data_IF_951051712864
#
_entry.id   IF_951051712864
#
_cell.length_a   1.000
_cell.length_b   1.000
_cell.length_c   1.000
_cell.angle_alpha   90.00
_cell.angle_beta   90.00
_cell.angle_gamma   90.00
#
_symmetry.space_group_name_H-M   'P 1'
#
loop_
_entity.id
_entity.type
_entity.pdbx_description
1 polymer ?
#
# COMPACT_ATOMS: atom_id res chain seq x y z
N UNK A 1 -34.80 -17.99 -16.80
CA UNK A 1 -36.24 -16.85 -17.17
C UNK A 1 -35.48 -16.09 -16.31
N UNK A 2 -35.91 -14.42 -16.68
CA UNK A 2 -35.95 -13.49 -16.34
C UNK A 2 -36.09 -13.07 -14.55
N UNK A 3 -36.69 -13.73 -14.13
CA UNK A 3 -36.95 -14.08 -12.56
C UNK A 3 -35.45 -14.32 -11.90
N UNK A 4 -34.81 -15.36 -12.33
CA UNK A 4 -33.56 -15.99 -11.95
C UNK A 4 -32.57 -14.91 -12.09
N UNK A 5 -32.50 -13.71 -13.59
CA UNK A 5 -31.53 -13.19 -13.47
C UNK A 5 -31.91 -12.00 -12.42
N UNK A 6 -32.81 -11.43 -12.38
CA UNK A 6 -33.61 -10.24 -11.01
C UNK A 6 -33.08 -10.89 -9.95
N UNK A 7 -33.18 -12.39 -9.81
CA UNK A 7 -32.70 -12.58 -8.20
C UNK A 7 -30.89 -12.68 -8.39
N UNK A 8 -30.60 -13.06 -9.01
CA UNK A 8 -28.92 -13.09 -9.10
C UNK A 8 -28.41 -11.95 -9.34
N UNK A 9 -28.45 -11.22 -10.60
CA UNK A 9 -27.73 -10.37 -11.11
C UNK A 9 -28.42 -8.79 -10.57
N UNK A 10 -28.63 -8.39 -9.25
CA UNK A 10 -29.01 -7.18 -9.04
C UNK A 10 -28.62 -6.29 -8.91
N UNK A 11 -27.43 -5.95 -9.34
CA UNK A 11 -26.24 -5.09 -9.30
C UNK A 11 -25.84 -4.67 -7.88
N UNK A 12 -26.13 -4.75 -7.22
CA UNK A 12 -26.01 -4.62 -5.57
C UNK A 12 -24.60 -5.46 -4.96
N UNK A 13 -23.96 -3.86 -4.77
CA UNK A 13 -22.12 -4.71 -4.66
C UNK A 13 -22.32 -5.91 -2.81
N UNK A 14 -23.38 -5.09 -1.99
CA UNK A 14 -23.41 -6.23 -0.74
C UNK A 14 -24.19 -7.55 -0.68
N UNK A 15 -25.16 -7.57 -2.04
CA UNK A 15 -25.62 -8.85 -2.36
C UNK A 15 -24.34 -9.78 -2.75
N UNK A 16 -23.71 -9.57 -3.79
CA UNK A 16 -22.75 -10.21 -4.37
C UNK A 16 -21.66 -10.56 -3.52
N UNK A 17 -21.32 -9.28 -2.56
CA UNK A 17 -19.65 -10.02 -1.71
C UNK A 17 -20.80 -10.90 -0.70
N UNK A 18 -22.22 -10.72 0.14
CA UNK A 18 -22.53 -11.64 0.67
C UNK A 18 -22.51 -13.36 0.24
N UNK A 19 -23.08 -13.63 -1.19
CA UNK A 19 -22.79 -14.66 -1.42
C UNK A 19 -21.82 -15.23 -1.43
N UNK A 20 -20.67 -14.36 -2.27
CA UNK A 20 -19.25 -15.12 -2.53
C UNK A 20 -18.25 -15.41 -0.66
N UNK A 21 -19.20 -14.67 0.29
CA UNK A 21 -18.83 -14.89 1.41
C UNK A 21 -19.44 -15.95 1.72
N UNK A 22 -20.35 -16.05 1.62
CA UNK A 22 -21.36 -17.27 2.36
C UNK A 22 -20.46 -18.72 1.49
N UNK A 23 -20.11 -18.71 0.04
CA UNK A 23 -19.50 -20.02 -0.86
C UNK A 23 -18.24 -20.30 0.21
N UNK A 24 -17.66 -18.86 0.70
CA UNK A 24 -15.95 -19.05 1.02
C UNK A 24 -15.77 -19.39 2.85
N UNK A 25 -17.38 -19.41 3.43
CA UNK A 25 -17.48 -20.12 4.59
C UNK A 25 -18.30 -21.62 4.72
N UNK A 26 -19.23 -21.76 3.62
CA UNK A 26 -19.63 -23.12 3.17
C UNK A 26 -19.11 -23.89 2.62
N UNK A 27 -18.21 -23.57 1.47
CA UNK A 27 -17.41 -24.63 0.80
C UNK A 27 -16.40 -25.14 1.56
N UNK A 28 -15.27 -24.68 2.27
CA UNK A 28 -14.38 -25.40 3.21
C UNK A 28 -14.98 -25.71 4.41
N UNK A 29 -16.17 -25.35 5.18
CA UNK A 29 -16.76 -26.06 6.57
C UNK A 29 -16.87 -27.36 5.70
N UNK A 30 -17.79 -27.20 4.76
CA UNK A 30 -17.93 -29.27 4.08
C UNK A 30 -17.22 -29.91 4.25
N UNK A 31 -16.57 -29.31 3.42
CA UNK A 31 -14.83 -30.42 3.23
C UNK A 31 -13.90 -30.45 4.61
N UNK A 32 -13.85 -29.53 5.51
CA UNK A 32 -13.06 -30.29 6.62
C UNK A 32 -13.84 -30.96 7.35
N UNK A 33 -15.31 -30.92 7.04
CA UNK A 33 -16.30 -31.88 8.20
C UNK A 33 -16.29 -33.21 7.47
N UNK A 34 -16.28 -33.16 6.23
CA UNK A 34 -15.93 -34.56 5.75
C UNK A 34 -14.49 -35.28 5.60
N UNK A 35 -13.40 -34.41 5.43
CA UNK A 35 -12.37 -34.97 5.25
C UNK A 35 -11.65 -35.96 6.16
N UNK A 36 -10.75 -35.94 6.09
CA UNK A 36 -9.55 -36.56 7.40
C UNK A 36 -9.15 -35.47 8.47
N UNK A 37 -9.12 -35.83 9.59
CA UNK A 37 -8.48 -34.85 10.34
C UNK A 37 -7.01 -34.82 11.01
N UNK A 38 -6.25 -34.19 10.27
CA UNK A 38 -4.98 -34.19 11.00
C UNK A 38 -5.49 -33.38 12.41
N UNK A 39 -4.83 -33.58 13.23
CA UNK A 39 -4.54 -32.71 14.32
C UNK A 39 -3.74 -31.68 14.85
N UNK A 40 -3.83 -30.49 14.73
CA UNK A 40 -3.72 -29.45 14.39
C UNK A 40 -2.78 -28.93 15.96
N UNK A 41 -1.59 -28.66 16.25
CA UNK A 41 -1.09 -28.77 17.36
C UNK A 41 -0.97 -26.91 17.57
N UNK A 42 -1.79 -26.45 18.34
CA UNK A 42 -2.14 -25.21 19.36
C UNK A 42 -0.74 -24.72 19.89
N UNK A 43 -0.14 -24.01 19.66
CA UNK A 43 0.92 -23.29 20.01
C UNK A 43 0.37 -21.41 20.39
N UNK A 44 -0.25 -21.15 21.52
CA UNK A 44 -0.88 -19.67 21.20
C UNK A 44 -0.13 -18.46 20.68
N UNK A 45 1.39 -18.65 21.75
CA UNK A 45 2.50 -17.72 21.51
C UNK A 45 3.74 -18.23 21.67
N UNK A 46 4.75 -17.74 20.81
CA UNK A 46 6.46 -17.83 21.36
C UNK A 46 7.00 -16.71 22.08
N UNK A 47 6.25 -15.67 21.94
CA UNK A 47 6.92 -14.74 22.86
C UNK A 47 5.68 -13.98 23.37
N UNK A 48 5.64 -12.81 24.40
CA UNK A 48 4.71 -12.46 25.05
C UNK A 48 4.37 -10.85 24.33
N UNK A 49 5.09 -10.43 23.42
CA UNK A 49 4.75 -9.09 22.12
C UNK A 49 3.84 -9.47 21.71
N UNK A 50 3.72 -11.25 21.06
CA UNK A 50 2.59 -11.38 20.25
C UNK A 50 1.57 -11.33 20.83
N UNK A 51 1.12 -11.50 21.71
CA UNK A 51 -0.33 -11.60 22.37
C UNK A 51 -0.36 -10.03 22.55
N UNK A 52 0.35 -9.47 22.94
CA UNK A 52 0.02 -7.60 23.06
C UNK A 52 -0.46 -7.47 21.86
N UNK A 53 0.54 -7.30 20.85
CA UNK A 53 0.54 -6.95 19.43
C UNK A 53 -1.04 -7.28 18.70
N UNK A 54 -1.26 -8.69 19.01
CA UNK A 54 -2.43 -9.24 18.85
C UNK A 54 -3.99 -8.23 19.42
N UNK A 55 -3.80 -8.08 20.51
CA UNK A 55 -5.07 -7.58 21.32
C UNK A 55 -5.08 -6.16 20.91
N UNK A 56 -3.93 -5.44 20.81
CA UNK A 56 -4.11 -3.85 19.64
C UNK A 56 -4.81 -4.03 18.40
N UNK A 57 -4.04 -5.15 17.91
CA UNK A 57 -4.49 -5.55 16.66
C UNK A 57 -6.36 -5.68 16.10
N UNK A 58 -6.90 -6.34 17.35
CA UNK A 58 -8.09 -6.64 17.26
C UNK A 58 -8.89 -5.32 17.51
N UNK A 59 -8.02 -4.77 19.04
CA UNK A 59 -9.10 -3.60 19.58
C UNK A 59 -9.37 -2.56 18.50
N UNK A 60 -8.21 -2.46 17.57
CA UNK A 60 -8.43 -1.31 16.04
C UNK A 60 -9.24 -1.96 15.48
N UNK A 61 -8.84 -3.14 15.54
CA UNK A 61 -9.89 -4.11 13.97
C UNK A 61 -11.22 -3.52 14.49
N UNK A 62 -11.89 -3.66 16.15
CA UNK A 62 -13.24 -3.62 16.50
C UNK A 62 -13.22 -2.12 16.27
N UNK A 63 -12.81 -1.05 16.89
CA UNK A 63 -12.74 -0.14 17.04
C UNK A 63 -12.80 0.76 15.47
N UNK A 64 -12.53 0.44 14.88
CA UNK A 64 -12.44 0.68 13.21
C UNK A 64 -14.07 0.59 12.38
N UNK A 65 -14.77 -0.58 12.72
CA UNK A 65 -16.32 -0.94 12.04
C UNK A 65 -17.33 -0.30 13.38
N UNK A 66 -16.58 0.69 14.69
CA UNK A 66 -17.75 1.57 15.52
C UNK A 66 -17.45 3.21 14.98
N UNK A 67 -16.22 3.27 14.32
CA UNK A 67 -15.99 4.87 14.28
C UNK A 67 -16.80 5.15 13.17
N UNK A 68 -17.40 6.36 13.41
CA UNK A 68 -18.13 7.15 12.15
C UNK A 68 -17.13 8.36 11.56
N UNK A 69 -16.23 8.33 12.67
CA UNK A 69 -15.07 9.58 11.00
C UNK A 69 -14.17 8.68 10.46
N UNK A 70 -14.14 8.83 9.01
CA UNK A 70 -13.30 8.42 7.93
C UNK A 70 -11.84 8.44 8.54
N UNK A 71 -11.30 9.66 8.85
CA UNK A 71 -9.94 9.57 9.00
C UNK A 71 -9.63 8.82 10.29
N UNK A 72 -10.44 8.28 11.55
CA UNK A 72 -10.05 7.91 12.44
C UNK A 72 -10.25 6.34 12.37
N UNK A 73 -11.20 5.98 11.59
CA UNK A 73 -11.16 4.34 10.78
C UNK A 73 -9.64 3.81 10.05
N UNK A 74 -9.19 4.63 9.40
CA UNK A 74 -8.31 4.61 8.41
C UNK A 74 -7.26 4.56 9.36
N UNK A 75 -7.44 5.21 10.32
CA UNK A 75 -5.80 5.01 11.36
C UNK A 75 -6.21 4.33 12.09
N UNK A 76 -7.04 3.67 12.61
CA UNK A 76 -7.09 2.34 13.33
C UNK A 76 -7.06 1.42 12.51
N UNK A 77 -7.31 1.04 11.05
CA UNK A 77 -7.09 0.35 10.38
C UNK A 77 -5.01 0.25 10.07
N UNK A 78 -4.50 1.14 10.36
CA UNK A 78 -3.09 1.78 10.65
C UNK A 78 -2.60 0.77 11.34
N UNK A 79 -3.51 1.18 12.41
CA UNK A 79 -2.50 0.36 13.46
C UNK A 79 -2.48 -1.06 13.41
N UNK A 80 -3.69 -1.80 12.34
CA UNK A 80 -3.56 -3.48 12.02
C UNK A 80 -2.62 -3.70 11.17
N UNK A 81 -1.87 -2.70 9.89
CA UNK A 81 -1.11 -2.63 9.25
C UNK A 81 0.35 -2.90 9.73
N UNK A 82 0.46 -1.67 10.85
CA UNK A 82 1.72 -0.98 11.07
C UNK A 82 1.96 -2.98 12.47
N UNK A 83 0.78 -2.92 13.04
CA UNK A 83 0.62 -4.48 13.78
C UNK A 83 1.47 -5.60 13.05
N UNK A 84 1.10 -5.76 12.07
CA UNK A 84 1.62 -6.95 11.49
C UNK A 84 3.00 -7.10 10.89
N UNK A 85 3.05 -5.73 10.14
CA UNK A 85 4.77 -5.34 10.20
C UNK A 85 5.49 -6.01 11.25
N UNK A 86 5.26 -5.84 12.64
CA UNK A 86 6.03 -6.00 13.91
C UNK A 86 5.69 -7.62 14.25
N UNK A 87 4.60 -8.28 13.57
CA UNK A 87 4.82 -9.58 13.60
C UNK A 87 5.74 -10.16 12.83
N UNK A 88 5.85 -9.43 11.64
CA UNK A 88 6.80 -10.49 10.79
C UNK A 88 8.54 -10.03 11.40
N UNK A 89 8.28 -8.96 11.55
CA UNK A 89 9.82 -8.42 12.22
C UNK A 89 10.23 -9.76 13.51
N UNK A 90 9.20 -10.15 14.37
CA UNK A 90 9.55 -10.89 15.48
C UNK A 90 9.24 -12.53 14.99
N UNK A 91 9.11 -12.81 13.85
CA UNK A 91 9.18 -13.99 12.84
C UNK A 91 10.69 -13.95 12.45
N UNK A 92 11.26 -13.00 12.05
CA UNK A 92 12.50 -13.09 11.07
C UNK A 92 12.34 -12.79 10.13
N UNK A 93 11.12 -12.53 9.08
CA UNK A 93 10.83 -11.25 8.23
C UNK A 93 11.20 -10.38 7.91
N UNK A 94 12.31 -9.44 8.07
CA UNK A 94 12.70 -8.08 7.98
C UNK A 94 12.45 -7.44 6.72
N UNK A 95 12.54 -7.97 5.67
CA UNK A 95 12.26 -7.62 4.35
C UNK A 95 10.34 -7.46 4.50
N UNK A 96 9.86 -8.31 4.93
CA UNK A 96 8.26 -8.31 4.70
C UNK A 96 8.34 -7.08 6.00
N UNK A 97 8.37 -6.91 7.20
CA UNK A 97 8.41 -6.12 8.01
C UNK A 97 8.46 -4.70 7.16
N UNK A 98 9.73 -4.52 6.47
CA UNK A 98 10.00 -2.80 6.34
C UNK A 98 8.76 -2.58 4.98
N UNK A 99 9.20 -3.73 4.41
CA UNK A 99 7.98 -3.35 2.85
C UNK A 99 6.42 -3.09 3.94
N UNK A 100 5.80 -3.84 4.70
CA UNK A 100 4.78 -3.59 5.33
C UNK A 100 4.42 -2.33 6.06
N UNK A 101 5.78 -1.76 6.61
CA UNK A 101 5.53 -0.22 7.28
C UNK A 101 5.53 0.45 6.05
N UNK A 102 6.18 0.18 5.23
CA UNK A 102 6.62 1.37 3.86
C UNK A 102 5.29 1.33 2.64
N UNK A 103 4.83 0.20 2.87
CA UNK A 103 3.02 -0.01 2.36
C UNK A 103 2.06 0.50 2.89
N UNK A 104 1.92 0.29 4.23
CA UNK A 104 1.20 0.99 5.44
C UNK A 104 1.57 2.26 5.55
N UNK A 105 2.04 3.11 5.65
CA UNK A 105 2.42 4.37 5.72
C UNK A 105 2.16 5.28 4.12
N UNK A 106 2.74 4.67 3.04
CA UNK A 106 2.35 5.06 1.99
C UNK A 106 0.50 4.63 1.68
N UNK A 107 -0.05 3.79 2.29
CA UNK A 107 -2.11 3.80 1.97
C UNK A 107 -2.23 4.81 2.88
N UNK A 108 -1.70 4.71 3.96
CA UNK A 108 -2.43 6.03 5.12
C UNK A 108 -2.51 7.35 4.45
N UNK A 109 -1.32 7.80 3.68
CA UNK A 109 -1.10 8.92 2.99
C UNK A 109 -2.41 9.14 1.90
N UNK A 110 -2.33 7.65 1.16
CA UNK A 110 -3.23 8.04 -0.06
C UNK A 110 -4.48 8.39 0.47
N UNK A 111 -5.05 7.06 1.24
CA UNK A 111 -6.14 7.48 1.77
C UNK A 111 -6.72 8.68 2.33
N UNK A 112 -5.70 8.79 3.11
CA UNK A 112 -5.90 10.69 4.24
C UNK A 112 -6.28 11.49 2.91
N UNK A 113 -5.49 11.63 1.71
CA UNK A 113 -5.84 12.67 0.73
C UNK A 113 -6.86 12.47 -0.40
N UNK A 114 -7.68 11.23 -0.06
CA UNK A 114 -8.49 10.50 -0.81
C UNK A 114 -9.58 11.38 0.09
N UNK A 115 -9.52 10.51 1.14
CA UNK A 115 -10.69 10.76 2.38
C UNK A 115 -10.77 12.47 2.71
N UNK A 116 -9.84 13.53 2.56
CA UNK A 116 -10.32 15.14 2.59
C UNK A 116 -10.42 15.55 1.63
N UNK A 117 -11.51 14.90 0.45
CA UNK A 117 -12.59 15.12 -0.54
C UNK A 117 -13.67 14.92 -0.68
N UNK A 118 -14.19 13.97 0.58
CA UNK A 118 -15.31 13.22 1.01
C UNK A 118 -15.76 13.67 2.65
N UNK A 119 -17.33 13.24 3.19
CA UNK A 119 -17.54 13.82 4.03
C UNK A 119 -16.94 13.49 4.86
N UNK A 120 -16.36 14.13 5.73
CA UNK A 120 -15.82 13.19 7.42
C UNK A 120 -16.56 12.37 8.21
N UNK A 121 -17.87 12.29 7.76
CA UNK A 121 -18.61 11.03 8.89
C UNK A 121 -19.21 10.22 7.43
N UNK A 122 -19.31 8.99 7.95
CA UNK A 122 -19.99 8.01 7.16
C UNK A 122 -21.61 8.06 7.23
N UNK A 123 -22.37 8.34 6.45
CA UNK A 123 -23.65 8.51 6.16
C UNK A 123 -24.38 6.44 6.00
N UNK A 124 -25.15 6.54 7.29
CA UNK A 124 -25.25 5.12 7.35
C UNK A 124 -27.15 4.85 7.97
N UNK A 125 -27.77 5.23 6.21
CA UNK A 125 -29.36 5.15 6.69
C UNK A 125 -30.19 3.97 6.80
N UNK A 126 -29.40 2.68 6.57
CA UNK A 126 -29.37 1.62 6.12
C UNK A 126 -28.63 0.38 7.65
N UNK A 127 -28.13 0.89 7.96
CA UNK A 127 -27.02 -0.34 8.88
C UNK A 127 -27.78 -0.94 10.02
N UNK A 128 -28.97 -0.57 10.28
CA UNK A 128 -29.37 -0.98 11.99
C UNK A 128 -30.55 -2.53 11.22
N UNK A 129 -30.82 -2.65 10.03
CA UNK A 129 -31.77 -3.33 9.30
C UNK A 129 -31.18 -4.92 9.24
N UNK A 130 -29.80 -4.61 8.99
CA UNK A 130 -28.90 -5.60 8.23
C UNK A 130 -27.83 -6.45 8.94
N UNK A 131 -28.02 -5.39 10.32
CA UNK A 131 -26.33 -5.36 11.09
C UNK A 131 -26.13 -6.98 11.70
N UNK A 132 -27.28 -7.87 11.73
CA UNK A 132 -26.79 -9.00 12.62
C UNK A 132 -26.09 -9.80 11.86
N UNK A 133 -27.18 -10.30 10.65
CA UNK A 133 -26.36 -11.16 9.53
C UNK A 133 -25.47 -10.74 9.04
N UNK A 134 -24.87 -9.88 9.16
CA UNK A 134 -23.81 -8.56 8.75
C UNK A 134 -22.39 -9.18 9.40
N UNK A 135 -22.50 -9.08 10.97
CA UNK A 135 -22.05 -9.43 12.13
C UNK A 135 -21.61 -11.18 12.04
N UNK A 136 -22.82 -12.15 11.49
CA UNK A 136 -22.51 -13.22 11.87
C UNK A 136 -21.93 -13.76 10.66
N UNK A 137 -22.17 -13.37 9.53
CA UNK A 137 -21.30 -13.75 8.04
C UNK A 137 -19.82 -13.35 8.57
N UNK A 138 -19.53 -11.95 9.10
CA UNK A 138 -18.05 -12.08 9.05
C UNK A 138 -17.04 -12.60 10.43
N UNK A 139 -18.17 -13.01 11.48
CA UNK A 139 -17.34 -13.35 12.65
C UNK A 139 -17.42 -15.27 11.28
N UNK A 140 -18.40 -15.97 11.08
CA UNK A 140 -18.44 -17.18 9.94
C UNK A 140 -17.05 -17.06 9.12
N UNK A 141 -17.02 -15.72 8.59
CA UNK A 141 -15.95 -15.96 7.73
C UNK A 141 -14.06 -15.92 8.73
N UNK A 142 -14.46 -14.92 9.57
CA UNK A 142 -13.18 -15.12 10.25
C UNK A 142 -12.62 -16.33 11.13
N UNK A 143 -13.45 -17.25 11.23
CA UNK A 143 -13.26 -18.35 11.80
C UNK A 143 -13.35 -19.35 10.71
N UNK A 144 -13.79 -19.16 9.66
CA UNK A 144 -13.37 -20.23 8.68
C UNK A 144 -11.98 -20.31 8.02
N UNK A 145 -11.27 -18.76 7.98
CA UNK A 145 -9.85 -18.88 7.42
C UNK A 145 -9.40 -19.02 8.52
N UNK A 146 -9.91 -18.67 9.48
CA UNK A 146 -8.66 -19.52 10.77
C UNK A 146 -8.46 -20.96 10.25
N UNK A 147 -9.29 -21.21 10.73
CA UNK A 147 -9.76 -22.61 11.03
C UNK A 147 -8.79 -23.45 9.48
N UNK A 148 -9.05 -23.02 8.56
CA UNK A 148 -8.82 -23.24 6.90
C UNK A 148 -6.97 -23.16 7.10
N UNK A 149 -6.48 -22.28 8.06
CA UNK A 149 -5.33 -21.95 7.69
C UNK A 149 -4.68 -22.50 8.92
N UNK A 150 -5.30 -23.00 9.54
CA UNK A 150 -4.34 -24.10 10.84
C UNK A 150 -4.41 -25.55 10.48
N UNK A 151 -5.90 -25.56 9.34
CA UNK A 151 -5.67 -27.36 9.01
C UNK A 151 -4.67 -27.09 8.11
N UNK A 152 -4.65 -26.23 6.77
CA UNK A 152 -3.77 -26.39 6.07
C UNK A 152 -2.07 -26.41 6.63
N UNK A 153 -1.92 -25.54 7.62
CA UNK A 153 -0.44 -25.95 8.37
C UNK A 153 -0.34 -26.95 8.80
N UNK A 154 -1.50 -28.05 9.26
CA UNK A 154 -1.08 -29.23 10.02
C UNK A 154 -1.09 -30.34 9.09
N UNK A 155 -1.41 -30.05 7.45
CA UNK A 155 -1.89 -31.05 6.48
C UNK A 155 0.05 -31.52 5.92
N UNK A 156 0.79 -30.48 6.41
CA UNK A 156 1.82 -30.73 5.40
C UNK A 156 3.06 -31.68 6.34
N UNK A 157 2.93 -32.64 5.44
CA UNK A 157 3.94 -33.85 5.33
C UNK A 157 5.01 -34.23 4.69
N UNK A 158 5.50 -33.44 3.97
CA UNK A 158 6.81 -32.84 3.35
C UNK A 158 7.94 -32.12 3.91
N UNK A 159 9.23 -32.06 3.99
CA UNK A 159 9.84 -31.24 3.63
C UNK A 159 10.04 -30.36 2.73
N UNK A 160 9.84 -28.84 3.39
CA UNK A 160 9.60 -27.87 2.61
C UNK A 160 11.00 -27.04 2.18
N UNK A 161 10.84 -27.21 0.70
CA UNK A 161 11.45 -26.58 -0.04
C UNK A 161 12.27 -25.19 0.40
N UNK A 162 11.66 -24.64 1.21
CA UNK A 162 12.57 -23.28 1.66
C UNK A 162 14.06 -24.11 2.50
N UNK A 163 14.11 -25.25 2.91
CA UNK A 163 15.32 -25.44 3.34
C UNK A 163 16.31 -25.40 2.33
N UNK A 164 16.16 -25.72 1.14
CA UNK A 164 17.11 -25.69 -0.19
C UNK A 164 17.49 -24.08 -0.52
N UNK A 165 16.63 -22.61 -0.39
CA UNK A 165 16.83 -21.72 -0.19
C UNK A 165 17.97 -20.59 -0.11
N UNK A 166 18.17 -20.83 1.39
CA UNK A 166 19.58 -20.20 1.31
C UNK A 166 20.85 -20.60 0.99
N UNK A 167 20.86 -21.69 0.26
CA UNK A 167 22.23 -22.28 -0.13
C UNK A 167 21.81 -21.88 -2.06
N UNK A 168 20.93 -21.95 -2.21
CA UNK A 168 20.28 -21.54 -3.24
C UNK A 168 20.72 -20.27 -3.70
N UNK A 169 20.52 -19.45 -2.44
CA UNK A 169 20.78 -18.01 -3.11
C UNK A 169 22.03 -17.22 -2.91
N UNK A 170 22.65 -17.89 -1.82
CA UNK A 170 24.27 -17.99 -1.62
C UNK A 170 24.95 -18.17 -3.12
N UNK A 171 25.24 -19.79 -3.11
CA UNK A 171 25.67 -20.15 -4.02
C UNK A 171 25.73 -19.82 -5.50
N UNK A 172 24.53 -19.83 -6.14
CA UNK A 172 23.56 -19.41 -7.38
C UNK A 172 23.46 -18.12 -7.82
N UNK A 173 22.74 -17.55 -6.80
CA UNK A 173 22.13 -15.69 -6.73
C UNK A 173 23.18 -14.95 -6.01
N UNK A 174 24.36 -15.60 -5.93
CA UNK A 174 25.62 -14.90 -5.53
C UNK A 174 24.93 -13.90 -4.22
N UNK A 175 24.03 -13.80 -3.24
CA UNK A 175 23.41 -12.92 -2.19
C UNK A 175 23.03 -13.84 -0.93
N UNK A 176 23.64 -13.04 0.17
CA UNK A 176 23.35 -13.33 1.66
C UNK A 176 21.88 -13.12 1.87
N UNK A 177 21.01 -12.50 0.99
CA UNK A 177 19.64 -12.24 1.51
C UNK A 177 18.97 -12.70 0.43
N UNK A 178 18.66 -14.19 1.17
CA UNK A 178 17.55 -15.05 0.97
C UNK A 178 16.14 -14.74 -0.14
N UNK A 179 15.62 -13.65 0.70
CA UNK A 179 14.36 -13.31 0.41
C UNK A 179 14.67 -12.38 -1.46
N UNK A 180 15.17 -11.38 -0.59
CA UNK A 180 15.89 -10.50 -1.69
C UNK A 180 16.30 -11.25 -3.30
N UNK A 181 17.30 -12.19 -2.84
CA UNK A 181 17.74 -13.16 -4.39
C UNK A 181 16.25 -13.79 -4.71
N UNK A 182 15.51 -14.43 -4.09
CA UNK A 182 14.04 -15.34 -4.37
C UNK A 182 13.33 -14.43 -5.00
N UNK A 183 13.19 -12.94 -4.96
CA UNK A 183 12.08 -12.85 -6.00
C UNK A 183 13.12 -11.93 -6.91
N UNK A 184 14.38 -11.90 -7.38
CA UNK A 184 14.70 -11.37 -8.33
C UNK A 184 16.03 -11.98 -9.09
N UNK A 185 16.12 -13.21 -8.90
CA UNK A 185 16.95 -14.17 -9.26
C UNK A 185 16.32 -15.76 -9.56
N UNK A 186 15.60 -15.95 -8.51
CA UNK A 186 14.93 -17.50 -8.67
C UNK A 186 14.05 -17.39 -8.99
N UNK A 187 12.74 -16.79 -8.78
CA UNK A 187 11.49 -16.57 -9.09
C UNK A 187 11.24 -15.05 -9.27
N UNK A 188 11.95 -14.50 -10.28
CA UNK A 188 12.59 -13.18 -11.44
C UNK A 188 11.11 -12.83 -12.29
N UNK A 189 10.35 -13.76 -12.54
CA UNK A 189 8.57 -13.90 -13.33
C UNK A 189 8.01 -13.49 -12.65
N UNK A 190 7.77 -14.23 -11.33
CA UNK A 190 6.61 -13.20 -10.36
C UNK A 190 6.65 -12.06 -10.18
N UNK A 191 7.91 -11.67 -9.98
CA UNK A 191 8.45 -10.02 -9.34
C UNK A 191 8.07 -9.14 -10.78
N UNK A 192 8.67 -10.06 -12.59
CA UNK A 192 8.17 -9.11 -13.54
C UNK A 192 6.56 -8.90 -13.94
N UNK A 193 5.79 -9.78 -13.22
CA UNK A 193 4.04 -9.91 -13.09
C UNK A 193 3.93 -8.68 -12.00
N UNK A 194 4.69 -8.59 -10.84
CA UNK A 194 4.06 -7.50 -10.06
C UNK A 194 4.33 -6.15 -10.40
N UNK A 195 5.54 -5.92 -10.67
CA UNK A 195 5.67 -4.84 -11.24
C UNK A 195 4.91 -4.29 -12.71
N UNK A 196 4.73 -4.97 -13.58
CA UNK A 196 3.55 -5.02 -14.70
C UNK A 196 2.27 -4.73 -14.23
N UNK A 197 1.47 -5.46 -13.31
CA UNK A 197 0.23 -5.12 -12.06
C UNK A 197 0.60 -3.61 -11.92
N UNK A 198 1.27 -3.44 -11.30
CA UNK A 198 2.02 -1.86 -10.48
C UNK A 198 1.75 -0.67 -12.38
N UNK A 199 2.20 -1.07 -13.03
CA UNK A 199 2.06 -0.13 -14.33
C UNK A 199 0.94 -0.11 -14.64
N UNK A 200 -0.09 -1.24 -14.62
CA UNK A 200 -1.25 -1.11 -14.96
C UNK A 200 -2.53 -0.39 -13.97
N UNK A 201 -1.90 -0.64 -12.99
CA UNK A 201 -2.65 0.26 -11.62
C UNK A 201 -2.35 1.60 -12.10
N UNK A 202 -1.00 1.75 -12.10
CA UNK A 202 -0.87 3.54 -12.15
C UNK A 202 -1.54 4.07 -13.55
N UNK A 203 -1.35 3.29 -14.72
CA UNK A 203 -1.51 3.86 -15.64
C UNK A 203 -3.33 3.93 -15.91
N UNK A 204 -4.07 3.01 -15.34
CA UNK A 204 -5.60 2.78 -15.03
C UNK A 204 -5.94 4.15 -14.10
N UNK A 205 -5.10 4.36 -13.24
CA UNK A 205 -5.37 5.35 -12.46
C UNK A 205 -5.28 7.10 -13.00
N UNK A 206 -4.07 7.07 -13.38
CA UNK A 206 -4.01 8.20 -14.67
C UNK A 206 -4.63 8.61 -15.53
N UNK A 207 -5.18 7.45 -16.59
CA UNK A 207 -6.26 7.73 -17.17
C UNK A 207 -7.60 7.93 -16.79
N UNK A 208 -7.94 7.69 -15.58
CA UNK A 208 -9.16 8.24 -14.74
C UNK A 208 -9.37 9.24 -14.19
N UNK A 209 -7.81 10.08 -13.42
CA UNK A 209 -7.95 11.33 -13.04
C UNK A 209 -7.83 12.26 -14.49
N UNK A 210 -6.73 11.82 -15.82
CA UNK A 210 -6.38 13.14 -16.43
C UNK A 210 -7.21 12.43 -17.79
N UNK A 211 -8.59 12.16 -17.60
CA UNK A 211 -9.78 12.22 -18.55
C UNK A 211 -9.40 13.04 -19.64
N UNK A 212 -9.29 14.28 -19.49
CA UNK A 212 -9.84 15.64 -20.01
C UNK A 212 -8.36 16.11 -20.02
N UNK A 213 -7.49 15.73 -19.64
CA UNK A 213 -5.82 16.78 -19.68
C UNK A 213 -4.86 15.46 -19.96
N UNK A 214 -3.75 16.05 -20.54
CA UNK A 214 -2.53 14.98 -20.87
C UNK A 214 -2.01 14.73 -19.93
N UNK A 215 -2.13 13.56 -19.77
CA UNK A 215 -1.14 13.02 -18.72
C UNK A 215 0.42 13.24 -19.17
N UNK A 216 1.53 14.09 -18.30
CA UNK A 216 2.78 14.01 -18.92
C UNK A 216 3.12 14.46 -17.70
N UNK A 217 3.90 15.55 -17.75
CA UNK A 217 5.12 16.04 -16.94
C UNK A 217 4.14 17.35 -15.86
N UNK A 218 4.34 16.78 -13.99
CA UNK A 218 4.01 17.57 -13.07
C UNK A 218 4.29 19.28 -13.58
N UNK A 219 2.77 19.88 -13.20
CA UNK A 219 3.57 21.51 -13.69
C UNK A 219 4.50 22.09 -12.71
N UNK A 220 5.41 22.72 -13.47
CA UNK A 220 6.30 23.81 -13.06
C UNK A 220 6.04 25.28 -12.70
N UNK A 221 6.89 25.52 -11.88
CA UNK A 221 7.25 27.18 -11.09
C UNK A 221 6.86 27.80 -12.27
N UNK A 222 7.87 27.53 -13.39
CA UNK A 222 7.76 28.26 -14.71
C UNK A 222 6.84 28.15 -15.68
N UNK A 223 5.78 27.41 -15.68
CA UNK A 223 4.61 27.34 -16.43
C UNK A 223 3.43 27.57 -15.52
N UNK A 224 3.74 28.57 -14.20
CA UNK A 224 2.36 29.26 -13.72
C UNK A 224 2.45 30.53 -14.81
N UNK A 225 2.99 30.89 -15.55
CA UNK A 225 2.82 32.30 -15.69
C UNK A 225 2.39 32.07 -17.53
N UNK A 226 2.32 31.44 -17.97
CA UNK A 226 2.08 30.86 -19.37
C UNK A 226 0.43 30.70 -19.92
N UNK A 227 -0.52 31.52 -18.46
CA UNK A 227 -2.11 31.17 -18.92
C UNK A 227 -2.99 30.35 -18.70
N UNK A 228 -1.91 29.15 -17.68
CA UNK A 228 -2.98 28.44 -17.46
C UNK A 228 -4.11 28.32 -16.30
N UNK A 229 -5.48 27.98 -16.11
CA UNK A 229 -6.60 28.88 -15.99
C UNK A 229 -7.21 28.45 -14.44
N UNK A 230 -6.27 27.71 -14.19
CA UNK A 230 -6.53 27.34 -12.80
C UNK A 230 -5.52 27.86 -11.21
N UNK A 231 -5.08 28.85 -11.21
CA UNK A 231 -4.49 29.68 -10.59
C UNK A 231 -5.28 30.93 -10.92
N UNK A 232 -6.53 30.97 -10.13
CA UNK A 232 -6.77 32.13 -9.34
C UNK A 232 -6.01 33.43 -8.99
N UNK A 233 -5.39 33.98 -9.64
CA UNK A 233 -4.68 35.24 -9.33
C UNK A 233 -4.49 35.30 -8.00
N UNK A 234 -4.05 35.43 -7.07
CA UNK A 234 -4.22 35.19 -5.55
C UNK A 234 -4.20 36.70 -5.82
N UNK A 235 -5.31 37.69 -5.02
CA UNK A 235 -5.42 38.90 -4.87
C UNK A 235 -3.86 39.36 -4.09
N UNK A 236 -3.23 40.24 -3.90
CA UNK A 236 -1.89 40.31 -3.34
C UNK A 236 -2.72 40.73 -1.51
N UNK A 237 -2.39 39.45 -0.71
CA UNK A 237 -2.81 39.43 0.47
C UNK A 237 -2.60 40.54 1.24
N UNK A 238 -3.17 41.47 1.87
CA UNK A 238 -3.25 42.63 2.64
C UNK A 238 -1.89 42.00 3.64
N UNK A 239 -1.30 42.35 4.01
CA UNK A 239 0.22 42.22 4.93
C UNK A 239 -0.30 41.78 6.41
N UNK A 240 -0.19 40.44 6.72
CA UNK A 240 -0.16 40.15 7.75
C UNK A 240 0.91 39.12 8.41
N UNK A 241 0.95 39.82 9.58
CA UNK A 241 2.23 39.50 10.19
C UNK A 241 2.85 38.49 10.63
N UNK A 242 1.70 38.12 10.70
CA UNK A 242 1.80 36.07 10.74
C UNK A 242 2.01 35.07 9.72
N UNK A 243 2.14 35.61 8.53
CA UNK A 243 2.57 35.41 7.02
C UNK A 243 3.92 36.00 6.94
N UNK A 244 5.30 34.81 6.95
CA UNK A 244 6.15 35.01 6.47
C UNK A 244 6.65 34.81 5.07
N UNK A 245 6.94 36.11 4.54
CA UNK A 245 7.25 36.36 3.28
C UNK A 245 8.28 35.01 2.96
N UNK A 246 9.51 33.95 3.97
CA UNK A 246 10.35 33.24 3.83
C UNK A 246 9.39 31.71 3.25
N UNK A 247 10.12 31.31 1.83
CA UNK A 247 9.72 30.25 1.21
C UNK A 247 10.99 29.16 1.12
N UNK A 248 10.62 28.49 1.71
CA UNK A 248 11.91 27.14 2.26
C UNK A 248 11.94 26.06 0.97
N UNK A 249 10.63 26.03 -0.02
CA UNK A 249 10.31 25.26 -1.08
C UNK A 249 9.49 26.13 -2.41
N UNK A 250 10.34 26.09 -3.47
CA UNK A 250 10.04 26.67 -4.76
C UNK A 250 8.48 26.94 -4.83
N UNK A 251 7.96 25.33 -4.65
CA UNK A 251 6.78 25.50 -5.12
C UNK A 251 5.48 26.08 -4.28
N UNK A 252 5.96 26.32 -2.98
CA UNK A 252 5.30 26.81 -2.30
C UNK A 252 4.97 28.21 -2.34
N UNK A 253 5.44 29.05 -2.93
CA UNK A 253 4.82 30.72 -3.45
C UNK A 253 3.91 30.45 -4.11
N UNK A 254 3.32 29.48 -4.97
CA UNK A 254 1.92 29.39 -5.22
C UNK A 254 0.80 28.77 -4.51
N UNK A 255 0.81 29.02 -3.79
CA UNK A 255 0.40 28.07 -2.37
C UNK A 255 -0.37 29.65 -1.89
N UNK A 256 -1.72 29.45 -1.26
CA UNK A 256 -2.26 29.90 -0.30
C UNK A 256 -1.58 30.40 1.28
N UNK A 257 -1.41 31.52 1.18
CA UNK A 257 -0.58 31.36 3.00
C UNK A 257 -1.40 30.99 3.86
N UNK A 258 -2.00 30.96 3.35
CA UNK A 258 -3.37 30.47 4.62
C UNK A 258 -3.29 28.84 5.34
N UNK A 259 -2.80 27.48 4.18
CA UNK A 259 -2.83 26.52 4.15
C UNK A 259 -1.52 26.51 4.28
N UNK A 260 -0.32 26.62 4.71
CA UNK A 260 1.09 26.50 4.59
C UNK A 260 1.43 26.30 5.50
N UNK A 261 2.41 25.55 5.81
CA UNK A 261 3.38 25.37 7.05
C UNK A 261 4.81 25.10 6.99
N UNK A 262 4.85 26.30 8.00
CA UNK A 262 6.58 26.53 7.47
C UNK A 262 7.25 25.05 8.22
N UNK A 263 7.02 24.62 9.55
CA UNK A 263 7.37 23.95 10.21
C UNK A 263 7.30 22.53 9.08
N UNK A 264 6.28 22.33 8.36
CA UNK A 264 6.60 20.79 7.23
C UNK A 264 7.40 21.26 6.10
N UNK A 265 7.17 22.84 5.55
CA UNK A 265 8.56 22.93 4.30
C UNK A 265 9.91 22.77 4.88
N UNK A 266 10.03 23.32 6.08
CA UNK A 266 11.72 23.22 6.71
C UNK A 266 12.03 22.04 6.89
N UNK A 267 11.09 20.82 7.69
CA UNK A 267 11.69 19.89 7.71
C UNK A 267 11.38 18.55 6.81
N UNK A 268 10.78 19.04 5.87
CA UNK A 268 10.47 18.27 4.20
C UNK A 268 11.80 18.36 3.70
N UNK A 269 12.49 20.34 3.68
CA UNK A 269 13.59 20.68 2.95
C UNK A 269 14.86 19.58 3.66
N UNK A 270 15.06 19.25 4.80
CA UNK A 270 15.74 18.63 5.65
C UNK A 270 16.09 17.46 5.63
N UNK A 271 14.77 16.36 5.49
CA UNK A 271 14.44 14.83 5.52
C UNK A 271 14.11 14.72 4.14
N UNK A 272 13.90 15.42 3.24
CA UNK A 272 13.95 14.61 1.40
C UNK A 272 15.08 14.07 1.29
N UNK A 273 16.36 14.66 0.82
CA UNK A 273 17.52 14.24 0.84
C UNK A 273 18.29 12.65 1.48
N UNK A 274 17.89 13.08 2.75
CA UNK A 274 18.32 11.55 3.65
C UNK A 274 17.25 10.39 3.48
N UNK A 275 15.80 10.40 3.06
CA UNK A 275 14.96 9.31 2.40
C UNK A 275 15.18 9.43 1.32
N UNK A 276 15.96 10.22 0.41
CA UNK A 276 16.82 9.81 -1.22
C UNK A 276 17.83 9.03 -0.83
N UNK A 277 18.67 9.26 -0.06
CA UNK A 277 19.91 8.31 -0.07
C UNK A 277 19.46 7.00 0.63
N UNK A 278 18.61 7.14 2.10
CA UNK A 278 18.15 5.33 2.18
C UNK A 278 17.51 5.05 1.34
N UNK A 279 16.75 5.09 0.06
CA UNK A 279 16.07 4.96 -0.54
C UNK A 279 17.44 4.20 -1.88
N UNK A 280 18.30 4.72 -1.91
CA UNK A 280 19.37 4.01 -3.14
C UNK A 280 20.32 3.41 -1.75
N UNK A 281 20.54 3.24 -0.55
CA UNK A 281 21.02 2.06 -0.22
C UNK A 281 20.27 1.37 -0.28
N UNK A 282 18.96 0.98 -0.02
CA UNK A 282 17.62 0.03 0.08
C UNK A 282 18.12 -1.23 -1.03
N UNK A 283 18.12 -0.22 -2.20
CA UNK A 283 18.14 -0.56 -3.82
C UNK A 283 19.58 -1.59 -3.96
N UNK A 284 20.77 -0.63 -3.51
CA UNK A 284 21.99 -1.22 -3.63
C UNK A 284 22.21 -2.28 -2.64
N UNK A 285 21.61 -2.24 -1.53
CA UNK A 285 22.51 -3.25 -0.57
C UNK A 285 21.70 -4.48 -0.53
N UNK A 286 20.58 -4.80 -0.98
CA UNK A 286 19.22 -5.85 -1.07
C UNK A 286 19.64 -7.14 -1.26
N UNK A 287 20.71 -7.13 -2.18
CA UNK A 287 21.19 -8.66 -2.16
C UNK A 287 21.94 -9.44 -0.82
N UNK A 288 22.33 -8.52 -0.03
CA UNK A 288 23.08 -9.35 1.06
C UNK A 288 22.38 -8.63 2.95
N UNK A 289 21.35 -7.67 2.31
CA UNK A 289 20.66 -7.00 3.83
C UNK A 289 19.28 -6.90 3.47
N UNK A 290 18.43 -6.49 4.60
CA UNK A 290 16.89 -6.56 4.16
C UNK A 290 16.58 -5.05 3.65
N UNK A 291 15.66 -5.05 2.66
CA UNK A 291 15.72 -4.23 1.87
C UNK A 291 15.12 -4.62 -0.03
N UNK A 292 15.90 -4.05 -1.16
CA UNK A 292 15.68 -4.45 -2.22
C UNK A 292 15.20 -3.31 -3.08
N UNK A 293 14.99 -3.28 -4.57
CA UNK A 293 14.20 -2.69 -5.19
C UNK A 293 12.87 -1.90 -4.69
N UNK A 294 11.99 -2.56 -4.31
CA UNK A 294 10.63 -2.71 -4.33
C UNK A 294 10.71 -1.25 -3.04
N UNK A 295 11.56 -1.98 -1.48
CA UNK A 295 11.46 -1.47 -0.50
C UNK A 295 12.24 0.47 -0.37
N UNK A 296 13.25 0.32 -1.83
CA UNK A 296 13.94 1.21 -2.55
C UNK A 296 12.98 2.33 -3.12
N UNK A 297 11.98 1.78 -4.13
CA UNK A 297 11.02 2.45 -4.60
C UNK A 297 10.02 3.05 -3.92
N UNK A 298 9.42 2.19 -2.87
CA UNK A 298 8.36 3.00 -2.20
C UNK A 298 8.83 4.11 -1.13
N UNK A 299 10.61 3.81 -0.49
CA UNK A 299 10.74 4.73 0.26
C UNK A 299 11.30 5.96 -0.97
N UNK A 300 11.65 6.19 -1.86
CA UNK A 300 11.51 7.59 -2.94
C UNK A 300 9.97 7.88 -2.86
N UNK A 301 9.08 7.05 -3.30
CA UNK A 301 8.05 7.12 -3.59
C UNK A 301 7.46 7.82 -2.27
N UNK A 302 7.54 7.37 -0.66
CA UNK A 302 6.94 8.53 0.22
C UNK A 302 7.94 10.06 0.37
N UNK A 303 9.16 9.82 0.28
CA UNK A 303 9.75 10.99 -0.29
C UNK A 303 8.72 12.06 -1.04
N UNK A 304 8.86 11.68 -2.58
CA UNK A 304 8.33 12.60 -3.33
C UNK A 304 6.95 12.72 -2.69
N UNK A 305 6.14 11.77 -2.09
CA UNK A 305 4.76 12.17 -1.45
C UNK A 305 5.17 13.36 -0.47
N UNK A 306 5.99 13.35 0.37
CA UNK A 306 6.29 14.34 1.36
C UNK A 306 6.56 15.66 0.69
N UNK A 307 7.24 15.60 -0.57
CA UNK A 307 7.54 17.22 -0.76
C UNK A 307 6.12 17.29 -1.95
N UNK A 308 5.13 16.62 -2.05
CA UNK A 308 3.79 17.04 -2.60
C UNK A 308 3.02 17.62 -1.79
N UNK A 309 3.00 17.07 -0.19
CA UNK A 309 2.25 17.56 0.85
C UNK A 309 2.72 18.54 1.18
N UNK A 310 3.95 19.14 1.05
CA UNK A 310 5.01 20.19 1.88
C UNK A 310 4.43 21.29 0.94
N UNK A 311 5.06 21.58 -0.30
CA UNK A 311 5.19 22.15 -1.49
C UNK A 311 4.25 22.05 -2.76
N UNK A 312 2.91 21.26 -2.62
CA UNK A 312 1.97 20.96 -3.90
C UNK A 312 2.55 20.34 -4.92
N UNK A 313 1.93 20.57 -6.33
CA UNK A 313 1.77 19.96 -7.12
C UNK A 313 2.97 20.32 -8.26
N UNK A 314 3.78 22.10 -7.70
CA UNK A 314 4.61 22.59 -8.33
C UNK A 314 5.80 22.02 -8.27
N UNK A 315 6.23 22.21 -6.85
CA UNK A 315 6.84 21.43 -6.06
C UNK A 315 7.31 20.45 -6.39
N UNK A 316 6.19 19.04 -6.22
CA UNK A 316 6.80 18.22 -7.34
C UNK A 316 7.37 18.00 -8.41
N UNK A 317 6.89 18.85 -9.70
CA UNK A 317 7.46 19.02 -10.68
C UNK A 317 8.79 19.73 -10.86
N UNK A 318 8.74 20.52 -9.73
CA UNK A 318 10.45 20.89 -9.93
C UNK A 318 11.38 20.04 -9.28
N UNK A 319 10.75 18.83 -8.34
CA UNK A 319 11.32 17.72 -8.03
C UNK A 319 12.01 16.66 -8.86
N UNK A 320 10.79 16.34 -9.90
CA UNK A 320 11.15 15.20 -10.71
C UNK A 320 10.48 15.93 -12.04
N UNK A 321 11.52 17.14 -12.76
CA UNK A 321 11.35 17.06 -13.94
C UNK A 321 10.46 15.92 -14.97
N UNK A 322 10.52 14.73 -14.95
CA UNK A 322 10.27 13.27 -15.33
C UNK A 322 8.83 13.42 -15.62
N UNK A 323 8.57 12.85 -17.21
CA UNK A 323 7.33 12.28 -17.40
C UNK A 323 7.16 11.07 -16.53
N UNK A 324 6.05 10.68 -15.55
CA UNK A 324 6.01 9.73 -14.95
C UNK A 324 5.47 8.37 -16.14
N UNK A 325 4.99 8.47 -16.75
CA UNK A 325 4.82 7.79 -17.94
C UNK A 325 5.95 7.30 -18.49
N UNK A 326 6.98 7.60 -18.55
CA UNK A 326 8.16 7.81 -19.14
C UNK A 326 9.01 6.75 -18.45
N UNK A 327 9.49 6.95 -17.04
CA UNK A 327 9.78 6.19 -15.86
C UNK A 327 8.71 4.90 -16.10
N UNK A 328 7.84 5.12 -15.80
CA UNK A 328 7.01 3.33 -15.83
C UNK A 328 7.28 2.60 -16.94
N UNK A 329 7.26 3.24 -18.22
CA UNK A 329 8.11 2.49 -19.35
C UNK A 329 9.03 2.29 -19.58
N UNK A 330 9.81 2.97 -19.00
CA UNK A 330 11.53 2.52 -19.55
C UNK A 330 12.09 1.57 -17.71
N UNK A 331 11.32 1.62 -16.84
CA UNK A 331 11.47 0.40 -15.93
C UNK A 331 10.81 -0.70 -16.46
N UNK A 332 10.17 -0.95 -16.73
CA UNK A 332 9.13 -2.31 -17.53
C UNK A 332 10.14 -2.29 -18.75
N UNK A 333 10.78 -1.84 -19.56
CA UNK A 333 11.15 -1.80 -20.65
C UNK A 333 12.68 -2.40 -20.38
N UNK A 334 13.35 -1.91 -19.18
CA UNK A 334 14.70 -2.25 -18.90
C UNK A 334 14.61 -3.70 -17.99
N UNK A 335 13.36 -4.04 -17.32
CA UNK A 335 13.21 -4.94 -16.36
C UNK A 335 12.84 -6.49 -17.41
N UNK A 336 12.31 -6.15 -18.59
CA UNK A 336 11.72 -6.86 -19.46
C UNK A 336 12.42 -7.71 -20.38
N UNK A 337 13.41 -6.33 -21.18
CA UNK A 337 14.73 -6.37 -22.05
C UNK A 337 15.99 -7.27 -21.00
N UNK A 338 16.10 -6.83 -19.79
CA UNK A 338 17.06 -8.21 -19.23
C UNK A 338 16.75 -9.56 -19.01
N UNK A 339 15.02 -9.55 -18.95
CA UNK A 339 14.92 -11.11 -18.81
C UNK A 339 14.99 -11.62 -20.20
N UNK A 340 14.70 -11.10 -21.15
CA UNK A 340 14.56 -11.74 -22.77
C UNK A 340 15.73 -11.83 -22.76
N UNK A 341 16.79 -10.79 -22.51
CA UNK A 341 18.40 -10.78 -22.58
C UNK A 341 19.00 -11.98 -22.35
N UNK A 342 18.56 -12.67 -21.09
CA UNK A 342 19.26 -13.56 -20.35
C UNK A 342 18.75 -14.93 -21.27
N UNK A 343 17.76 -15.03 -21.74
CA UNK A 343 17.37 -16.29 -22.84
C UNK A 343 18.14 -16.31 -23.92
N UNK A 344 18.52 -15.29 -24.64
CA UNK A 344 19.59 -15.15 -25.56
C UNK A 344 20.80 -15.30 -25.11
N UNK A 345 21.51 -15.38 -24.24
CA UNK A 345 22.57 -15.34 -23.67
C UNK A 345 22.63 -17.15 -23.02
#
# INVERSE_FOLDING_TARGET
SVRLTAVTQRGSIPATQAVILSTLVLLPVVVLTLGARDHPDFRLWDSLVQPVVGLLMLGAAVAATVMRNRLAAVLLVGITGYGCGVVFAFHGAPDLALTQFLVETLTLVIFVLVLRTLPAEAEDPGARRHRLPKVLLSLAVGATVTTLAVFAKAARSTTPIAELLPDAAYYRGHGANTVNVLLVDIRAWDTLGEISVLVVAATGVASLVFRNRRFGSAPRVSDAGTGQPDIGTLPSARYSPSVSDTTWLRGSELRDPRYRSLVLEVATRMIFPLIMVLSVYFFFTGHNTPGGGFAGGLTAGLALVLRYLAGGRYELGETLPLDAGKILGAGLALSAGTAVGSMLL
#
